data_IF_647867723879
#
_entry.id   IF_647867723879
#
_cell.length_a   1.000
_cell.length_b   1.000
_cell.length_c   1.000
_cell.angle_alpha   90.00
_cell.angle_beta   90.00
_cell.angle_gamma   90.00
#
_symmetry.space_group_name_H-M   'P 1'
#
loop_
_entity.id
_entity.type
_entity.pdbx_description
1 polymer ?
#
# COMPACT_ATOMS: atom_id res chain seq x y z
N UNK A 1 -49.32 10.71 -15.60
CA UNK A 1 -48.80 10.62 -16.73
C UNK A 1 -49.62 11.46 -17.71
N UNK A 2 -48.95 12.28 -18.44
CA UNK A 2 -47.32 12.77 -19.19
C UNK A 2 -47.19 14.21 -18.45
N UNK A 3 -45.29 13.95 -18.33
CA UNK A 3 -45.29 15.46 -17.44
C UNK A 3 -43.74 16.11 -18.46
N UNK A 4 -43.97 15.28 -19.83
CA UNK A 4 -43.07 15.24 -20.56
C UNK A 4 -43.67 15.27 -22.21
N UNK A 5 -43.40 16.51 -22.67
CA UNK A 5 -43.97 16.97 -24.04
C UNK A 5 -42.56 16.90 -24.40
N UNK A 6 -42.76 15.89 -26.32
CA UNK A 6 -41.68 16.37 -27.42
C UNK A 6 -42.40 17.09 -28.21
N UNK A 7 -41.90 18.81 -28.47
CA UNK A 7 -42.15 19.80 -29.13
C UNK A 7 -40.91 20.28 -30.08
N UNK A 8 -40.79 20.49 -31.53
CA UNK A 8 -40.21 21.00 -32.35
C UNK A 8 -38.74 20.73 -31.93
N UNK A 9 -38.21 18.96 -32.02
CA UNK A 9 -36.93 18.30 -31.65
C UNK A 9 -36.56 18.56 -30.02
N UNK A 10 -36.88 19.13 -29.52
CA UNK A 10 -36.73 19.75 -27.73
C UNK A 10 -37.70 18.37 -26.67
N UNK A 11 -37.31 18.18 -25.41
CA UNK A 11 -37.66 17.85 -24.62
C UNK A 11 -38.29 18.65 -23.69
N UNK A 12 -39.68 18.74 -23.43
CA UNK A 12 -39.83 20.13 -22.27
C UNK A 12 -40.42 19.39 -20.97
N UNK A 13 -40.39 19.43 -20.12
CA UNK A 13 -40.26 18.83 -18.98
C UNK A 13 -41.38 19.95 -17.96
N UNK A 14 -42.35 19.28 -17.29
CA UNK A 14 -42.85 19.82 -16.16
C UNK A 14 -41.96 19.79 -15.04
N UNK A 15 -42.19 21.18 -14.24
CA UNK A 15 -41.09 21.39 -12.95
C UNK A 15 -41.15 20.30 -11.83
N UNK A 16 -42.02 19.44 -11.82
CA UNK A 16 -42.24 18.63 -10.78
C UNK A 16 -41.12 17.11 -11.03
N UNK A 17 -41.62 17.12 -12.30
CA UNK A 17 -40.97 15.91 -13.36
C UNK A 17 -38.91 15.94 -13.00
N UNK A 18 -39.02 17.69 -13.82
CA UNK A 18 -37.85 17.94 -13.35
C UNK A 18 -37.07 18.12 -12.48
N UNK A 19 -37.47 18.25 -11.20
CA UNK A 19 -36.85 18.11 -9.93
C UNK A 19 -36.46 16.98 -9.15
N UNK A 20 -37.73 15.77 -10.07
CA UNK A 20 -37.33 14.75 -9.20
C UNK A 20 -35.84 14.12 -10.20
N UNK A 21 -36.17 14.33 -11.24
CA UNK A 21 -34.78 13.96 -12.68
C UNK A 21 -33.56 14.55 -12.28
N UNK A 22 -33.34 15.50 -11.59
CA UNK A 22 -32.40 16.71 -11.15
C UNK A 22 -31.65 16.71 -9.81
N UNK A 23 -32.78 15.79 -8.91
CA UNK A 23 -32.35 15.70 -7.70
C UNK A 23 -32.32 17.41 -7.02
N UNK A 24 -32.93 18.26 -7.17
CA UNK A 24 -33.32 20.11 -6.56
C UNK A 24 -34.52 19.76 -6.18
N UNK A 25 -34.70 20.71 -5.62
CA UNK A 25 -36.60 21.66 -4.96
C UNK A 25 -36.52 22.48 -6.13
N UNK A 26 -37.71 23.06 -5.91
CA UNK A 26 -38.57 23.87 -6.62
C UNK A 26 -38.16 24.97 -6.38
N UNK A 27 -37.60 25.31 -4.92
CA UNK A 27 -36.78 26.57 -4.49
C UNK A 27 -35.49 26.73 -5.60
N UNK A 28 -34.96 25.38 -5.82
CA UNK A 28 -33.95 25.75 -6.81
C UNK A 28 -33.86 26.20 -7.91
N UNK A 29 -34.90 25.53 -8.42
CA UNK A 29 -36.06 26.16 -9.75
C UNK A 29 -35.91 27.59 -10.11
N UNK A 30 -36.34 28.30 -9.00
CA UNK A 30 -36.92 29.41 -8.73
C UNK A 30 -35.72 30.38 -8.85
N UNK A 31 -34.70 29.84 -7.79
CA UNK A 31 -33.74 30.72 -7.91
C UNK A 31 -32.77 31.13 -9.21
N UNK A 32 -32.99 29.74 -10.03
CA UNK A 32 -32.06 29.79 -11.08
C UNK A 32 -32.73 30.86 -12.25
N UNK A 33 -34.21 30.45 -12.09
CA UNK A 33 -34.81 31.23 -13.22
C UNK A 33 -34.84 33.25 -12.50
N UNK A 34 -34.54 33.58 -11.24
CA UNK A 34 -34.08 34.56 -10.91
C UNK A 34 -32.60 35.05 -11.43
N UNK A 35 -32.06 34.08 -11.17
CA UNK A 35 -30.20 34.49 -11.86
C UNK A 35 -30.31 34.43 -13.79
N UNK A 36 -31.95 34.03 -14.31
CA UNK A 36 -31.66 34.32 -15.84
C UNK A 36 -31.75 32.88 -16.57
N UNK A 37 -32.13 31.85 -15.98
CA UNK A 37 -33.07 30.72 -17.06
C UNK A 37 -34.31 30.90 -17.21
N UNK A 38 -33.98 30.96 -18.65
CA UNK A 38 -35.73 31.01 -19.30
C UNK A 38 -36.57 29.96 -19.35
N UNK A 39 -37.90 30.00 -19.24
CA UNK A 39 -38.63 29.12 -19.04
C UNK A 39 -39.45 29.08 -20.70
N UNK A 40 -39.35 27.80 -20.87
CA UNK A 40 -40.67 27.45 -22.41
C UNK A 40 -41.88 28.16 -22.16
N UNK A 41 -42.80 28.19 -21.02
CA UNK A 41 -43.92 28.25 -20.75
C UNK A 41 -44.19 28.05 -18.90
N UNK A 42 -45.20 28.20 -18.43
CA UNK A 42 -45.28 28.60 -16.47
C UNK A 42 -45.80 27.79 -16.45
N UNK A 43 -44.39 27.14 -15.74
CA UNK A 43 -43.97 25.26 -15.18
C UNK A 43 -43.80 24.15 -16.03
N UNK A 44 -43.38 25.07 -17.43
CA UNK A 44 -42.76 23.88 -18.43
C UNK A 44 -41.15 24.66 -18.63
N UNK A 45 -40.21 23.39 -18.89
CA UNK A 45 -38.42 23.47 -19.05
C UNK A 45 -38.36 22.85 -20.08
N UNK A 46 -37.06 23.08 -20.73
CA UNK A 46 -36.63 22.77 -21.82
C UNK A 46 -35.65 22.26 -21.26
N UNK A 47 -35.34 20.76 -20.85
CA UNK A 47 -34.13 19.89 -20.69
C UNK A 47 -32.94 20.25 -20.73
N UNK A 48 -32.64 20.40 -22.01
CA UNK A 48 -31.26 20.52 -23.08
C UNK A 48 -30.83 21.85 -22.34
N UNK A 49 -31.31 22.64 -22.44
CA UNK A 49 -31.09 24.50 -21.83
C UNK A 49 -31.43 24.66 -20.24
N UNK A 50 -31.86 23.47 -19.43
CA UNK A 50 -31.45 23.59 -18.20
C UNK A 50 -29.92 22.94 -17.56
N UNK A 51 -29.81 21.67 -18.38
CA UNK A 51 -28.85 21.12 -18.12
C UNK A 51 -27.63 21.90 -18.57
N UNK A 52 -27.26 22.55 -19.91
CA UNK A 52 -26.91 23.13 -20.48
C UNK A 52 -26.34 24.70 -19.57
N UNK A 53 -27.30 25.15 -18.69
CA UNK A 53 -27.41 26.18 -17.28
C UNK A 53 -27.02 25.69 -16.94
N UNK A 54 -26.93 24.60 -15.81
CA UNK A 54 -26.22 23.74 -14.93
C UNK A 54 -25.05 23.36 -14.99
N UNK A 55 -24.52 23.28 -16.55
CA UNK A 55 -23.26 22.52 -16.59
C UNK A 55 -22.73 21.75 -16.75
N UNK A 56 -24.07 20.60 -16.75
CA UNK A 56 -24.02 19.12 -17.06
C UNK A 56 -23.82 18.98 -18.77
N UNK A 57 -24.23 19.42 -19.34
CA UNK A 57 -24.40 19.84 -21.25
C UNK A 57 -23.51 20.99 -21.35
N UNK A 58 -22.44 20.29 -22.34
CA UNK A 58 -21.38 21.42 -22.75
C UNK A 58 -22.08 20.88 -24.07
N UNK A 59 -21.45 21.80 -25.66
CA UNK A 59 -22.00 21.48 -26.97
C UNK A 59 -20.32 20.68 -26.93
N UNK A 60 -20.30 20.31 -27.87
CA UNK A 60 -18.72 19.48 -28.24
C UNK A 60 -18.00 20.22 -28.59
N UNK A 61 -18.44 21.79 -29.46
CA UNK A 61 -17.56 22.58 -30.39
C UNK A 61 -17.02 23.54 -29.48
N UNK A 62 -17.02 24.32 -28.15
CA UNK A 62 -16.59 25.58 -27.55
C UNK A 62 -15.94 25.28 -27.41
N UNK A 63 -14.35 25.95 -27.27
CA UNK A 63 -13.43 26.03 -26.32
C UNK A 63 -13.28 25.95 -25.16
N UNK A 64 -14.65 26.60 -24.50
CA UNK A 64 -14.64 26.10 -23.17
C UNK A 64 -14.31 24.71 -22.49
N UNK A 65 -15.25 24.12 -23.12
CA UNK A 65 -15.81 22.83 -22.65
C UNK A 65 -14.11 22.03 -23.28
N UNK A 66 -13.35 22.53 -23.90
CA UNK A 66 -12.05 21.98 -24.13
C UNK A 66 -11.00 22.37 -23.16
N UNK A 67 -11.02 23.19 -22.57
CA UNK A 67 -10.38 23.96 -21.39
C UNK A 67 -10.60 23.19 -19.94
N UNK A 68 -12.17 23.06 -20.22
CA UNK A 68 -12.11 22.68 -18.38
C UNK A 68 -12.11 21.21 -18.59
N UNK A 69 -12.46 20.06 -19.89
CA UNK A 69 -11.63 18.91 -19.70
C UNK A 69 -10.23 19.11 -19.61
N UNK A 70 -9.38 19.86 -20.09
CA UNK A 70 -7.98 19.92 -20.15
C UNK A 70 -7.47 20.23 -17.97
N UNK A 71 -8.31 20.80 -17.86
CA UNK A 71 -8.10 21.43 -16.54
C UNK A 71 -8.35 19.95 -15.60
N UNK A 72 -9.57 19.54 -15.59
CA UNK A 72 -10.17 18.27 -15.04
C UNK A 72 -8.64 17.47 -15.22
N UNK A 73 -8.86 16.97 -16.18
CA UNK A 73 -7.40 16.19 -16.04
C UNK A 73 -6.01 16.30 -15.74
N UNK A 74 -5.38 18.12 -16.16
CA UNK A 74 -4.67 18.33 -14.97
C UNK A 74 -4.77 17.93 -13.70
N UNK A 75 -5.68 18.26 -12.67
CA UNK A 75 -6.43 18.12 -11.34
C UNK A 75 -6.16 16.97 -10.95
N UNK A 76 -6.64 15.76 -11.88
CA UNK A 76 -6.33 14.66 -11.78
C UNK A 76 -5.12 13.90 -11.53
N UNK A 77 -4.49 14.30 -12.62
CA UNK A 77 -2.33 14.41 -12.46
C UNK A 77 -2.15 14.53 -11.47
N UNK A 78 -2.42 15.63 -11.07
CA UNK A 78 -1.69 16.31 -9.69
C UNK A 78 -2.18 15.89 -8.86
N UNK A 79 -3.36 15.21 -8.56
CA UNK A 79 -3.56 14.25 -7.55
C UNK A 79 -3.10 13.14 -7.36
N UNK A 80 -2.63 12.59 -8.56
CA UNK A 80 -2.51 11.15 -8.51
C UNK A 80 -0.28 11.36 -8.23
N UNK A 81 0.09 12.39 -8.45
CA UNK A 81 1.17 12.64 -8.16
C UNK A 81 1.53 13.08 -6.94
N UNK A 82 0.36 13.86 -6.26
CA UNK A 82 0.42 13.82 -4.72
C UNK A 82 0.03 12.96 -3.78
N UNK A 83 -0.19 11.92 -4.44
CA UNK A 83 -0.74 10.43 -3.68
C UNK A 83 1.12 9.80 -4.16
N UNK A 84 1.13 9.64 -4.90
CA UNK A 84 2.44 8.76 -4.87
C UNK A 84 3.72 9.35 -4.63
N UNK A 85 3.66 11.14 -4.12
CA UNK A 85 4.45 11.71 -3.60
C UNK A 85 4.41 11.61 -2.00
N UNK A 86 3.54 11.37 -1.66
CA UNK A 86 2.97 11.11 0.11
C UNK A 86 3.23 9.18 0.21
N UNK A 87 3.11 8.52 -0.45
CA UNK A 87 3.49 6.75 -0.50
C UNK A 87 4.92 7.25 -0.72
N UNK A 88 6.04 7.64 -1.51
CA UNK A 88 7.20 7.71 -1.43
C UNK A 88 7.89 8.87 -0.10
N UNK A 89 6.81 9.41 0.36
CA UNK A 89 7.52 10.30 1.67
C UNK A 89 7.30 9.50 2.92
N UNK A 90 6.21 8.58 3.03
CA UNK A 90 6.05 7.55 4.14
C UNK A 90 7.17 6.43 4.43
N UNK A 91 7.35 5.93 2.45
CA UNK A 91 8.28 5.08 2.69
C UNK A 91 9.56 5.32 3.63
N UNK A 92 10.32 6.69 2.83
CA UNK A 92 11.07 7.25 3.61
C UNK A 92 11.19 7.91 4.90
N UNK A 93 10.38 8.22 5.34
CA UNK A 93 10.07 8.69 7.01
C UNK A 93 10.36 7.37 7.56
N UNK A 94 9.84 5.83 7.37
CA UNK A 94 9.72 4.63 7.76
C UNK A 94 11.68 4.07 7.94
N UNK A 95 11.72 4.27 6.52
CA UNK A 95 13.34 3.92 6.74
C UNK A 95 14.24 4.65 7.69
N UNK A 96 13.68 6.61 7.60
CA UNK A 96 14.46 7.11 8.57
C UNK A 96 14.26 6.76 9.89
N UNK A 97 13.19 6.08 10.47
CA UNK A 97 12.66 5.71 11.89
C UNK A 97 13.18 4.28 12.12
N UNK A 98 14.12 3.98 11.58
CA UNK A 98 14.54 2.43 11.43
C UNK A 98 13.54 1.45 11.33
N UNK A 99 12.30 1.64 10.83
CA UNK A 99 11.43 0.31 10.39
C UNK A 99 12.75 -0.43 10.08
N UNK A 100 13.36 -0.22 8.62
CA UNK A 100 13.80 -0.59 7.23
C UNK A 100 15.04 -0.67 7.67
N UNK A 101 16.18 -1.97 7.77
CA UNK A 101 17.49 -1.92 7.59
C UNK A 101 17.76 -2.71 6.08
N UNK A 102 18.64 -2.13 5.78
CA UNK A 102 19.20 -2.23 4.33
C UNK A 102 20.00 -3.57 4.42
N UNK A 103 19.27 -4.37 3.25
CA UNK A 103 19.29 -5.90 2.94
C UNK A 103 20.91 -6.07 2.99
N UNK A 104 21.71 -5.49 2.46
CA UNK A 104 23.39 -5.52 2.07
C UNK A 104 24.01 -5.82 3.87
N UNK A 105 23.78 -4.81 4.66
CA UNK A 105 24.09 -4.21 5.62
C UNK A 105 23.95 -5.41 6.51
N UNK A 106 22.46 -6.08 6.79
CA UNK A 106 21.91 -7.17 7.04
C UNK A 106 22.93 -8.06 7.19
N UNK A 107 23.16 -8.67 5.67
CA UNK A 107 23.37 -9.78 5.09
C UNK A 107 25.02 -9.61 5.86
N UNK A 108 25.78 -8.54 5.12
CA UNK A 108 27.32 -8.97 5.85
C UNK A 108 27.44 -8.69 7.44
N UNK A 109 26.63 -8.22 8.46
CA UNK A 109 26.65 -7.98 9.69
C UNK A 109 26.43 -9.50 10.11
N UNK A 110 25.50 -10.48 9.65
CA UNK A 110 24.93 -11.46 10.23
C UNK A 110 25.79 -12.72 9.49
N UNK A 111 26.67 -12.32 8.23
CA UNK A 111 27.71 -13.25 8.33
C UNK A 111 29.26 -13.23 8.57
N UNK A 112 29.38 -12.14 8.92
CA UNK A 112 30.26 -12.00 9.99
C UNK A 112 30.02 -12.44 11.37
N UNK A 113 28.91 -12.44 12.05
CA UNK A 113 28.76 -12.68 13.46
C UNK A 113 28.68 -14.24 13.58
N UNK A 114 27.94 -14.72 12.13
CA UNK A 114 27.84 -16.40 12.08
C UNK A 114 28.84 -16.89 12.01
N UNK A 115 30.12 -16.47 10.97
CA UNK A 115 31.39 -17.02 11.23
C UNK A 115 31.84 -17.08 12.56
N UNK A 116 31.91 -15.71 13.24
CA UNK A 116 32.79 -15.94 14.77
C UNK A 116 32.30 -16.83 15.64
N UNK A 117 30.97 -16.97 15.60
CA UNK A 117 30.03 -17.42 16.33
C UNK A 117 30.48 -19.25 16.15
N UNK A 118 30.72 -19.61 14.93
CA UNK A 118 31.20 -20.99 14.58
C UNK A 118 32.47 -21.27 14.94
N UNK A 119 33.32 -20.31 14.98
CA UNK A 119 34.82 -20.10 15.47
C UNK A 119 35.03 -20.08 16.87
N UNK A 120 34.02 -19.24 17.59
CA UNK A 120 34.03 -19.37 18.92
C UNK A 120 33.32 -21.14 19.33
N UNK A 121 32.58 -21.51 18.98
CA UNK A 121 31.84 -22.73 19.21
C UNK A 121 32.69 -23.74 19.15
N UNK A 122 33.63 -23.91 18.20
CA UNK A 122 34.78 -25.09 17.58
C UNK A 122 35.50 -24.93 18.59
N UNK A 123 36.11 -23.58 18.91
CA UNK A 123 37.23 -23.71 20.17
C UNK A 123 37.12 -23.88 21.34
N UNK A 124 35.35 -23.91 21.97
CA UNK A 124 35.11 -24.60 23.02
C UNK A 124 35.53 -26.25 23.20
N UNK A 125 35.54 -27.09 22.12
CA UNK A 125 35.88 -28.14 22.40
C UNK A 125 37.20 -28.73 22.71
N UNK A 126 38.61 -27.84 22.03
CA UNK A 126 39.86 -27.61 22.21
C UNK A 126 39.94 -27.16 23.85
N UNK A 127 39.60 -26.11 24.16
CA UNK A 127 39.85 -25.38 25.50
C UNK A 127 39.58 -26.42 26.66
N UNK A 128 37.89 -27.05 26.63
CA UNK A 128 37.48 -27.96 27.62
C UNK A 128 38.51 -29.34 27.63
N UNK A 129 38.60 -29.89 26.59
CA UNK A 129 40.02 -30.51 26.00
C UNK A 129 41.12 -30.25 26.98
N UNK A 130 41.56 -29.33 26.44
CA UNK A 130 42.81 -28.61 27.58
C UNK A 130 42.87 -28.47 28.79
N UNK A 131 41.73 -27.97 29.42
CA UNK A 131 40.98 -28.16 31.06
C UNK A 131 40.77 -29.18 31.59
N UNK A 132 40.39 -30.40 30.88
CA UNK A 132 40.49 -31.39 31.39
C UNK A 132 41.90 -32.55 31.40
N UNK A 133 42.68 -32.38 30.67
CA UNK A 133 43.45 -32.92 29.74
C UNK A 133 44.62 -33.31 31.27
N UNK A 134 44.69 -32.27 32.25
CA UNK A 134 45.88 -32.65 33.32
C UNK A 134 44.84 -34.24 34.10
N UNK A 135 43.55 -34.43 34.20
CA UNK A 135 42.61 -35.23 35.16
C UNK A 135 42.59 -36.29 34.48
N UNK A 136 42.59 -36.24 32.93
CA UNK A 136 42.34 -37.87 32.51
C UNK A 136 43.63 -38.69 31.73
N UNK A 137 42.98 -39.22 31.25
CA UNK A 137 44.36 -40.03 30.28
C UNK A 137 44.56 -39.78 28.79
N UNK A 138 45.64 -39.05 28.25
CA UNK A 138 45.46 -38.30 26.88
C UNK A 138 44.44 -39.15 25.63
N UNK A 139 44.43 -40.44 25.91
CA UNK A 139 43.41 -41.18 25.07
C UNK A 139 42.41 -41.02 25.19
N UNK A 140 42.21 -40.77 26.39
CA UNK A 140 40.24 -40.29 26.92
C UNK A 140 40.27 -38.69 26.75
N UNK A 141 41.22 -38.01 26.64
CA UNK A 141 40.94 -36.74 27.02
C UNK A 141 40.98 -36.35 25.35
N UNK A 142 41.61 -37.10 24.62
CA UNK A 142 41.24 -36.75 22.99
C UNK A 142 39.83 -37.50 22.32
N UNK A 143 39.38 -38.33 22.97
CA UNK A 143 37.71 -39.06 22.94
C UNK A 143 37.08 -38.44 22.91
N UNK A 144 36.90 -37.70 24.55
CA UNK A 144 36.50 -36.11 24.93
C UNK A 144 36.09 -35.15 23.77
N UNK A 145 37.63 -34.66 23.47
CA UNK A 145 37.49 -33.92 22.45
C UNK A 145 36.86 -33.38 21.11
N UNK A 146 36.75 -35.31 20.22
CA UNK A 146 36.24 -35.72 19.76
C UNK A 146 34.97 -35.23 19.25
N UNK A 147 34.22 -36.04 21.07
CA UNK A 147 32.67 -36.02 20.74
C UNK A 147 31.59 -34.88 21.19
N UNK A 148 33.02 -33.80 21.78
CA UNK A 148 32.36 -32.61 22.02
C UNK A 148 32.37 -31.77 20.57
N UNK A 149 33.69 -31.52 19.63
CA UNK A 149 33.54 -31.21 18.47
C UNK A 149 32.08 -32.09 17.27
N UNK A 150 31.99 -33.33 17.46
CA UNK A 150 30.75 -33.69 16.92
C UNK A 150 29.73 -33.34 17.66
N UNK A 151 29.49 -33.25 18.47
CA UNK A 151 27.98 -32.59 19.35
C UNK A 151 28.23 -31.16 19.06
N UNK A 152 29.02 -30.20 18.89
CA UNK A 152 29.44 -29.24 18.38
C UNK A 152 28.53 -28.98 17.11
N UNK A 153 28.93 -29.69 16.34
CA UNK A 153 29.18 -29.82 14.81
C UNK A 153 27.48 -30.40 14.60
N UNK A 154 27.01 -31.20 14.98
CA UNK A 154 25.35 -31.63 14.73
C UNK A 154 24.83 -30.22 15.28
N UNK A 155 24.88 -30.00 16.72
CA UNK A 155 24.23 -28.64 17.02
C UNK A 155 24.44 -27.18 15.72
N UNK A 156 25.29 -26.95 15.37
CA UNK A 156 25.79 -25.87 14.66
C UNK A 156 24.91 -26.32 13.17
N UNK A 157 24.96 -27.51 12.32
CA UNK A 157 24.05 -27.79 11.34
C UNK A 157 22.92 -27.72 12.03
N UNK A 158 22.21 -28.59 12.49
CA UNK A 158 21.15 -28.03 12.79
C UNK A 158 20.15 -26.83 13.37
N UNK A 159 20.83 -25.78 13.74
CA UNK A 159 20.72 -24.47 13.79
C UNK A 159 20.70 -23.77 11.98
N UNK A 160 21.57 -24.19 11.10
CA UNK A 160 21.92 -23.57 9.99
C UNK A 160 20.58 -24.28 9.02
N UNK A 161 20.08 -25.09 9.45
CA UNK A 161 18.95 -26.27 8.55
C UNK A 161 17.53 -25.33 8.89
N UNK A 162 17.01 -25.63 10.08
CA UNK A 162 16.24 -25.69 10.64
C UNK A 162 15.88 -24.37 11.83
N UNK A 163 17.20 -23.94 11.70
CA UNK A 163 16.64 -22.51 12.93
C UNK A 163 16.48 -23.27 14.18
N UNK A 164 16.90 -24.65 14.54
CA UNK A 164 16.18 -25.22 15.94
C UNK A 164 17.38 -26.23 16.39
N UNK A 165 17.89 -26.50 16.96
CA UNK A 165 18.97 -27.39 18.02
C UNK A 165 17.84 -28.35 19.14
N UNK A 166 18.12 -29.51 18.60
CA UNK A 166 16.97 -30.69 19.22
C UNK A 166 18.57 -31.50 19.79
N UNK A 167 18.15 -31.14 21.22
CA UNK A 167 19.65 -32.38 22.02
C UNK A 167 19.11 -33.59 21.88
N UNK A 168 20.04 -34.03 21.47
CA UNK A 168 19.89 -36.18 21.28
C UNK A 168 19.44 -36.56 22.68
N UNK A 169 18.65 -37.40 23.03
CA UNK A 169 18.20 -38.36 23.89
C UNK A 169 19.07 -39.38 24.42
N UNK A 170 19.82 -38.50 24.94
CA UNK A 170 20.50 -39.70 25.92
C UNK A 170 19.51 -41.15 26.49
N UNK A 171 20.01 -41.94 25.14
CA UNK A 171 19.11 -43.88 25.82
C UNK A 171 20.07 -43.81 26.90
N UNK A 172 18.93 -43.84 28.13
CA UNK A 172 19.29 -44.63 29.36
C UNK A 172 19.30 -45.98 29.49
#
# INVERSE_FOLDING_TARGET
MDGIKRVDKKIIVRTNVLCEILEISDRTLTDWKRQGLTQHRRGWWDLKHVLKWRGEIYNADTEVSKSISLQQKKLEAEVALKETNNELNKLKIDIQSGKYLEKEIVETELSRFFLIFKKSAMALARKLAGEISPYVEPLEARRIEKGLNETISDALEQMSVDGVYYAKKTKR
#
